data_IF_446753919731
#
_entry.id   IF_446753919731
#
_cell.length_a   1.000
_cell.length_b   1.000
_cell.length_c   1.000
_cell.angle_alpha   90.00
_cell.angle_beta   90.00
_cell.angle_gamma   90.00
#
_symmetry.space_group_name_H-M   'P 1'
#
loop_
_entity.id
_entity.type
_entity.pdbx_description
1 polymer ?
#
# COMPACT_ATOMS: atom_id res chain seq x y z
N UNK A 1 44.68 48.37 5.14
CA UNK A 1 44.08 47.59 4.48
C UNK A 1 45.20 46.20 4.37
N UNK A 2 44.03 45.17 4.74
CA UNK A 2 44.52 44.16 4.21
C UNK A 2 43.39 42.93 3.93
N UNK A 3 44.53 42.63 2.44
CA UNK A 3 43.59 41.44 1.62
C UNK A 3 44.59 40.11 1.81
N UNK A 4 43.67 39.07 2.25
CA UNK A 4 43.87 37.95 2.80
C UNK A 4 43.31 36.89 1.95
N UNK A 5 44.19 36.37 1.01
CA UNK A 5 44.08 34.90 0.29
C UNK A 5 42.90 33.86 1.14
N UNK A 6 41.61 33.03 0.45
CA UNK A 6 41.12 31.93 0.97
C UNK A 6 41.14 31.31 0.01
N UNK A 7 41.10 30.04 -0.44
CA UNK A 7 40.58 28.91 -1.18
C UNK A 7 39.14 28.03 -0.37
N UNK A 8 38.47 27.55 -1.20
CA UNK A 8 38.04 25.95 -0.34
C UNK A 8 36.44 26.12 -0.84
N UNK A 9 36.10 25.51 -1.70
CA UNK A 9 34.78 24.37 -1.28
C UNK A 9 33.88 24.74 -1.27
N UNK A 10 32.55 24.15 -2.22
CA UNK A 10 31.62 23.21 -2.12
C UNK A 10 30.13 23.98 -1.73
N UNK A 11 29.52 23.31 -2.91
CA UNK A 11 28.30 22.61 -2.65
C UNK A 11 26.77 24.34 -2.81
N UNK A 12 26.00 23.74 -3.78
CA UNK A 12 24.53 23.77 -4.04
C UNK A 12 24.06 25.41 -4.36
N UNK A 13 23.10 25.35 -5.49
CA UNK A 13 21.93 25.48 -6.02
C UNK A 13 21.19 26.79 -5.39
N UNK A 14 21.03 27.64 -6.33
CA UNK A 14 19.86 28.72 -6.32
C UNK A 14 19.41 28.40 -7.83
N UNK A 15 18.23 28.39 -7.74
CA UNK A 15 17.47 28.35 -9.57
C UNK A 15 17.16 29.71 -9.17
N UNK A 16 17.67 31.04 -10.16
CA UNK A 16 17.22 32.16 -9.98
C UNK A 16 15.61 32.41 -9.80
N UNK A 17 15.01 33.22 -9.76
CA UNK A 17 13.59 33.96 -9.76
C UNK A 17 13.68 33.86 -11.32
N UNK A 18 13.04 33.82 -12.05
CA UNK A 18 12.85 34.12 -13.58
C UNK A 18 12.28 33.20 -14.04
N UNK A 19 10.50 33.30 -14.56
CA UNK A 19 9.98 32.54 -15.47
C UNK A 19 9.48 30.73 -15.16
N UNK A 20 8.11 30.88 -15.68
CA UNK A 20 7.48 29.72 -15.11
C UNK A 20 8.20 28.45 -16.41
N UNK A 21 8.87 27.59 -16.50
CA UNK A 21 9.36 26.78 -17.48
C UNK A 21 8.20 26.00 -18.39
N UNK A 22 7.61 25.79 -18.34
CA UNK A 22 6.49 25.15 -18.87
C UNK A 22 4.48 25.33 -18.75
N UNK A 23 4.17 25.55 -19.83
CA UNK A 23 2.61 25.63 -19.74
C UNK A 23 2.24 25.01 -19.55
N UNK A 24 0.42 24.94 -19.22
CA UNK A 24 -0.65 23.61 -19.37
C UNK A 24 -0.92 23.74 -20.79
N UNK A 25 -0.40 22.30 -21.34
CA UNK A 25 -0.62 21.51 -22.42
C UNK A 25 0.90 21.31 -22.98
N UNK A 26 1.95 21.63 -22.51
CA UNK A 26 3.22 21.03 -22.36
C UNK A 26 3.48 19.37 -22.45
N UNK A 27 4.08 19.29 -23.50
CA UNK A 27 4.50 18.14 -22.80
C UNK A 27 6.15 17.83 -22.48
N UNK A 28 6.18 17.05 -21.58
CA UNK A 28 7.30 16.88 -20.61
C UNK A 28 7.84 15.27 -20.43
N UNK A 29 8.76 14.93 -20.06
CA UNK A 29 9.73 13.77 -19.95
C UNK A 29 9.45 13.48 -18.16
N UNK A 30 9.48 12.29 -17.79
CA UNK A 30 9.50 12.40 -16.35
C UNK A 30 10.36 10.60 -16.13
N UNK A 31 11.63 10.69 -15.61
CA UNK A 31 12.48 9.97 -15.27
C UNK A 31 12.11 9.71 -14.06
N UNK A 32 11.35 7.89 -13.92
CA UNK A 32 11.53 7.23 -12.64
C UNK A 32 12.90 6.22 -12.43
N UNK A 33 13.57 6.54 -12.01
CA UNK A 33 14.93 5.30 -11.76
C UNK A 33 15.29 4.51 -13.05
N UNK A 34 15.31 3.76 -14.23
CA UNK A 34 15.89 3.47 -15.38
C UNK A 34 14.72 3.42 -16.60
N UNK A 35 13.79 4.09 -16.13
CA UNK A 35 12.35 4.31 -16.91
C UNK A 35 12.32 5.84 -17.56
N UNK A 36 11.98 5.98 -18.51
CA UNK A 36 11.39 7.24 -19.12
C UNK A 36 9.87 7.35 -19.13
N UNK A 37 9.01 8.37 -18.76
CA UNK A 37 7.72 8.40 -19.25
C UNK A 37 7.14 9.97 -19.89
N UNK A 38 6.42 9.73 -20.58
CA UNK A 38 5.69 10.80 -21.57
C UNK A 38 4.92 11.37 -20.62
N UNK A 39 4.36 12.74 -20.26
CA UNK A 39 3.46 13.35 -19.74
C UNK A 39 2.87 14.64 -20.66
N UNK A 40 1.83 15.04 -20.02
CA UNK A 40 1.61 16.33 -20.40
C UNK A 40 0.91 17.12 -19.09
N UNK A 41 1.62 18.04 -19.71
CA UNK A 41 0.92 19.36 -18.06
C UNK A 41 -0.48 19.64 -18.28
N UNK A 42 -1.35 19.61 -17.18
CA UNK A 42 -2.68 19.47 -17.01
C UNK A 42 -3.08 21.09 -16.50
N UNK A 43 -1.98 21.62 -15.56
CA UNK A 43 -2.21 22.21 -14.90
C UNK A 43 -0.98 22.97 -13.94
N UNK A 44 -0.96 24.38 -13.92
CA UNK A 44 0.43 24.42 -13.29
C UNK A 44 0.14 25.31 -11.92
N UNK A 45 0.63 25.40 -10.71
CA UNK A 45 0.64 26.06 -9.53
C UNK A 45 2.20 26.74 -9.21
N UNK A 46 1.92 28.06 -8.42
CA UNK A 46 3.06 28.19 -7.45
C UNK A 46 2.82 28.32 -6.10
N UNK A 47 3.73 28.13 -5.40
CA UNK A 47 4.19 28.10 -4.01
C UNK A 47 5.37 28.33 -3.84
N UNK A 48 5.31 29.57 -2.86
CA UNK A 48 6.41 31.12 -2.90
C UNK A 48 7.46 29.94 -1.82
N UNK A 49 7.62 28.91 -1.36
CA UNK A 49 8.28 27.93 -0.68
C UNK A 49 9.21 27.36 -1.45
N UNK A 50 8.01 26.36 -2.38
CA UNK A 50 8.19 25.35 -3.24
C UNK A 50 8.87 25.69 -4.54
N UNK A 51 8.36 26.61 -4.83
CA UNK A 51 8.46 27.43 -6.24
C UNK A 51 7.26 26.60 -7.22
N UNK A 52 7.44 26.40 -8.38
CA UNK A 52 6.44 25.87 -9.74
C UNK A 52 6.13 24.48 -9.36
N UNK A 53 5.42 24.32 -9.34
CA UNK A 53 4.38 23.05 -9.45
C UNK A 53 3.65 22.24 -10.50
N UNK A 54 3.28 21.31 -11.28
CA UNK A 54 3.05 21.09 -12.38
C UNK A 54 2.02 19.62 -12.21
N UNK A 55 0.71 19.70 -12.50
CA UNK A 55 -0.33 18.63 -12.41
C UNK A 55 0.33 18.09 -13.91
N UNK A 56 0.22 16.75 -14.11
CA UNK A 56 0.83 15.98 -15.08
C UNK A 56 -0.13 14.88 -15.19
N UNK A 57 -0.74 14.80 -16.39
CA UNK A 57 -0.72 13.44 -17.09
C UNK A 57 -0.11 12.43 -18.14
N UNK A 58 0.10 11.45 -17.70
CA UNK A 58 1.09 10.66 -18.23
C UNK A 58 0.17 9.91 -19.20
N UNK A 59 1.12 9.85 -20.66
CA UNK A 59 0.20 9.55 -21.92
C UNK A 59 0.17 8.05 -21.78
N UNK A 60 -1.03 7.95 -22.13
CA UNK A 60 -1.20 6.12 -21.73
C UNK A 60 -1.87 5.54 -21.02
N UNK A 61 -1.60 6.34 -19.96
CA UNK A 61 -1.80 6.11 -18.31
C UNK A 61 -3.32 6.43 -17.93
N UNK A 62 -3.96 5.99 -17.37
CA UNK A 62 -5.43 6.51 -16.82
C UNK A 62 -4.75 7.27 -15.38
N UNK A 63 -5.69 8.05 -15.69
CA UNK A 63 -6.10 9.83 -14.99
C UNK A 63 -5.28 9.47 -13.24
N UNK A 64 -5.61 8.16 -12.87
CA UNK A 64 -5.87 8.10 -11.30
C UNK A 64 -4.10 8.30 -10.82
N UNK A 65 -2.87 8.29 -11.87
CA UNK A 65 -2.09 8.61 -11.76
C UNK A 65 -1.19 9.70 -12.38
N UNK A 66 -2.07 10.14 -12.26
CA UNK A 66 -2.22 12.20 -12.54
C UNK A 66 -1.05 12.68 -11.22
N UNK A 67 -0.52 13.82 -11.19
CA UNK A 67 0.00 13.51 -9.84
C UNK A 67 1.07 15.40 -9.69
N UNK A 68 1.08 15.95 -8.67
CA UNK A 68 2.07 17.27 -9.25
C UNK A 68 3.01 16.79 -8.69
N UNK A 69 4.11 17.29 -9.60
CA UNK A 69 5.42 17.10 -9.80
C UNK A 69 5.78 18.72 -9.51
N UNK A 70 7.57 18.62 -8.65
CA UNK A 70 8.14 19.68 -8.91
C UNK A 70 9.03 19.82 -10.18
N UNK A 71 9.63 20.72 -10.54
CA UNK A 71 10.39 21.50 -11.93
C UNK A 71 11.31 20.31 -11.79
N UNK A 72 12.21 19.57 -10.67
CA UNK A 72 13.07 19.19 -10.90
C UNK A 72 12.82 17.48 -10.99
N UNK A 73 11.54 17.16 -11.19
CA UNK A 73 11.32 15.84 -11.46
C UNK A 73 10.88 15.79 -12.91
N UNK A 74 10.64 16.99 -13.83
CA UNK A 74 10.83 17.13 -15.17
C UNK A 74 11.45 17.67 -15.89
N UNK A 75 11.58 16.92 -17.10
CA UNK A 75 13.00 17.43 -18.56
C UNK A 75 11.73 17.97 -19.85
N UNK A 76 12.17 18.50 -20.37
CA UNK A 76 11.67 19.39 -21.61
C UNK A 76 11.33 17.99 -22.37
N UNK A 77 10.55 17.78 -23.10
CA UNK A 77 10.01 16.82 -24.27
C UNK A 77 11.30 16.54 -25.52
N UNK A 78 11.88 15.49 -25.50
CA UNK A 78 12.71 15.20 -26.52
C UNK A 78 12.30 14.01 -27.52
N UNK A 79 12.51 14.20 -28.65
CA UNK A 79 11.35 12.81 -29.41
C UNK A 79 12.36 11.43 -29.37
N UNK A 80 13.77 11.60 -28.98
CA UNK A 80 14.94 11.18 -29.25
C UNK A 80 15.26 9.97 -28.51
N UNK A 81 14.43 10.59 -27.19
CA UNK A 81 14.61 9.34 -25.98
C UNK A 81 13.69 8.17 -25.86
N UNK A 82 13.88 7.26 -25.67
CA UNK A 82 13.44 5.77 -25.23
C UNK A 82 12.38 5.71 -24.60
N UNK A 83 11.41 6.06 -24.64
CA UNK A 83 10.03 5.83 -24.09
C UNK A 83 9.53 5.04 -23.46
N UNK A 84 9.41 4.37 -22.14
CA UNK A 84 9.29 3.53 -21.72
C UNK A 84 7.34 3.36 -22.08
N UNK A 85 6.64 2.20 -22.54
CA UNK A 85 5.50 1.44 -23.12
C UNK A 85 4.63 1.40 -21.32
N UNK A 86 3.85 2.07 -21.30
CA UNK A 86 2.47 1.71 -20.58
C UNK A 86 2.08 0.33 -21.18
N UNK A 87 2.19 -0.88 -20.04
CA UNK A 87 2.01 -2.32 -20.33
C UNK A 87 0.74 -2.37 -20.04
N UNK A 88 -0.10 -1.70 -20.45
CA UNK A 88 -1.55 -1.87 -20.34
C UNK A 88 -2.41 -2.85 -21.43
N UNK A 89 -2.66 -3.91 -21.84
CA UNK A 89 -3.13 -4.50 -22.50
C UNK A 89 -4.55 -4.10 -23.29
N UNK A 90 -4.78 -3.99 -24.51
CA UNK A 90 -5.54 -3.62 -24.87
C UNK A 90 -6.67 -4.59 -25.27
N UNK A 91 -7.90 -4.63 -24.54
CA UNK A 91 -8.53 -5.58 -24.13
C UNK A 91 -9.60 -5.82 -23.21
N UNK A 92 -10.17 -4.48 -22.49
CA UNK A 92 -10.97 -4.88 -21.01
C UNK A 92 -12.03 -3.56 -21.31
N UNK A 93 -12.91 -3.65 -20.70
CA UNK A 93 -14.14 -2.86 -20.84
C UNK A 93 -13.88 -2.05 -20.27
N UNK A 94 -14.35 -0.52 -20.26
CA UNK A 94 -13.73 0.68 -19.45
C UNK A 94 -15.14 0.22 -17.86
N UNK A 95 -14.42 -0.45 -17.35
CA UNK A 95 -15.06 -0.43 -15.27
C UNK A 95 -15.07 0.64 -14.85
N UNK A 96 -16.08 1.19 -14.34
CA UNK A 96 -16.13 2.98 -13.97
C UNK A 96 -15.35 2.35 -12.14
N UNK A 97 -15.13 3.20 -12.14
CA UNK A 97 -14.93 3.66 -10.39
C UNK A 97 -15.38 2.45 -9.43
N UNK A 98 -17.04 2.52 -9.63
CA UNK A 98 -18.33 2.00 -8.74
C UNK A 98 -18.07 0.38 -9.43
N UNK A 99 -17.42 0.23 -10.19
CA UNK A 99 -17.27 -1.41 -10.64
C UNK A 99 -15.92 -2.12 -9.44
N UNK A 100 -14.87 -1.24 -9.97
CA UNK A 100 -13.78 -1.68 -9.11
C UNK A 100 -13.88 -2.16 -7.96
N UNK A 101 -14.44 -0.82 -7.32
CA UNK A 101 -14.55 -0.59 -5.42
C UNK A 101 -15.20 -2.12 -5.40
N UNK A 102 -17.02 -1.97 -6.36
CA UNK A 102 -17.21 -3.24 -5.84
C UNK A 102 -16.89 -4.48 -5.97
N UNK A 103 -15.52 -4.53 -6.85
CA UNK A 103 -14.93 -5.55 -7.46
C UNK A 103 -13.80 -6.20 -5.81
N UNK A 104 -13.25 -5.09 -5.44
CA UNK A 104 -12.76 -5.40 -4.47
C UNK A 104 -13.35 -5.93 -2.97
N UNK A 105 -14.58 -5.71 -2.84
CA UNK A 105 -14.86 -6.64 -2.24
C UNK A 105 -14.67 -8.07 -1.49
N UNK A 106 -14.00 -8.17 -0.45
CA UNK A 106 -13.89 -9.21 0.47
C UNK A 106 -15.22 -9.65 1.41
N UNK A 107 -15.88 -10.87 1.09
CA UNK A 107 -17.66 -10.85 1.77
C UNK A 107 -16.58 -11.47 2.97
N UNK A 108 -16.95 -10.87 4.36
CA UNK A 108 -16.78 -11.92 5.57
C UNK A 108 -17.64 -12.65 5.48
N UNK A 109 -17.44 -14.25 6.49
CA UNK A 109 -18.46 -14.61 7.42
C UNK A 109 -19.22 -14.35 8.38
N UNK A 110 -20.39 -14.47 8.81
CA UNK A 110 -20.73 -13.82 9.54
C UNK A 110 -19.88 -13.97 11.22
N UNK A 111 -19.71 -15.75 11.07
CA UNK A 111 -18.92 -15.86 12.28
C UNK A 111 -17.59 -14.77 12.10
N UNK A 112 -16.93 -14.30 11.53
CA UNK A 112 -15.68 -13.89 11.78
C UNK A 112 -16.20 -11.85 11.74
N UNK A 113 -17.23 -11.98 11.46
CA UNK A 113 -18.05 -10.44 11.93
C UNK A 113 -18.63 -10.24 12.64
N UNK A 114 -19.33 -11.39 13.72
CA UNK A 114 -19.63 -11.28 15.38
C UNK A 114 -18.17 -11.66 15.93
N UNK A 115 -17.45 -12.57 15.90
CA UNK A 115 -16.23 -11.92 16.41
C UNK A 115 -15.41 -10.93 16.53
N UNK A 116 -15.51 -9.98 15.02
CA UNK A 116 -14.78 -8.73 15.35
C UNK A 116 -15.57 -7.83 16.24
N UNK A 117 -17.05 -7.92 16.14
CA UNK A 117 -18.12 -6.99 17.13
C UNK A 117 -17.29 -6.93 18.18
N UNK A 118 -17.50 -8.84 18.90
CA UNK A 118 -17.25 -8.97 20.31
C UNK A 118 -15.95 -8.53 20.57
N UNK A 119 -14.91 -8.73 19.88
CA UNK A 119 -13.18 -8.04 20.05
C UNK A 119 -13.35 -6.65 19.91
N UNK A 120 -14.11 -5.80 19.37
CA UNK A 120 -14.22 -4.47 18.86
C UNK A 120 -15.03 -4.17 20.63
N UNK A 121 -15.61 -4.46 21.58
CA UNK A 121 -16.43 -4.49 22.81
C UNK A 121 -15.37 -4.56 23.66
N UNK A 122 -14.76 -5.73 23.89
CA UNK A 122 -13.54 -5.94 24.62
C UNK A 122 -13.09 -5.12 24.72
N UNK A 123 -12.47 -4.72 23.74
CA UNK A 123 -11.22 -3.70 23.51
C UNK A 123 -11.50 -2.41 23.70
N UNK A 124 -12.38 -1.80 22.89
CA UNK A 124 -12.51 -0.76 23.52
C UNK A 124 -13.89 -0.03 24.01
N UNK A 125 -14.52 -0.49 24.91
CA UNK A 125 -15.50 -0.63 25.69
C UNK A 125 -15.06 -0.76 26.94
N UNK A 126 -14.31 -2.04 27.24
CA UNK A 126 -13.71 -3.09 28.39
C UNK A 126 -12.85 -2.96 28.32
N UNK A 127 -11.73 -1.77 27.74
CA UNK A 127 -10.17 -1.85 27.80
C UNK A 127 -9.57 -3.12 28.00
N UNK A 128 -10.26 -3.90 27.87
CA UNK A 128 -9.36 -5.57 27.70
C UNK A 128 -8.05 -5.60 26.84
N UNK A 129 -7.20 -6.61 26.85
CA UNK A 129 -6.23 -6.35 25.77
C UNK A 129 -6.00 -7.81 25.22
N UNK A 130 -5.42 -8.38 23.96
CA UNK A 130 -5.62 -9.52 23.50
C UNK A 130 -4.13 -10.27 24.30
N UNK A 131 -4.33 -11.37 24.74
CA UNK A 131 -3.05 -11.68 25.38
C UNK A 131 -2.25 -11.73 24.35
N UNK A 132 -1.31 -11.42 24.39
CA UNK A 132 0.50 -11.34 23.56
C UNK A 132 1.68 -11.80 24.30
N UNK A 133 2.84 -11.95 23.72
CA UNK A 133 2.71 -12.77 22.15
C UNK A 133 1.89 -13.85 22.18
N UNK A 134 1.07 -14.44 21.09
CA UNK A 134 0.75 -15.29 20.64
C UNK A 134 1.66 -16.98 21.16
N UNK A 135 1.14 -17.87 21.36
CA UNK A 135 2.00 -19.16 22.00
C UNK A 135 1.68 -19.57 20.81
N UNK A 136 0.78 -19.89 20.09
CA UNK A 136 0.10 -21.09 19.14
C UNK A 136 -0.65 -19.87 18.22
N UNK A 137 -0.85 -20.41 17.24
CA UNK A 137 -1.77 -19.91 15.96
C UNK A 137 -1.26 -18.11 15.92
N UNK A 138 -0.13 -18.11 15.99
CA UNK A 138 0.59 -16.84 15.44
C UNK A 138 0.05 -16.45 14.38
N UNK A 139 -0.20 -15.25 13.39
CA UNK A 139 -0.48 -15.00 11.39
C UNK A 139 0.65 -15.80 10.90
N UNK A 140 1.73 -15.47 11.04
CA UNK A 140 3.05 -16.82 10.49
C UNK A 140 2.01 -17.93 10.26
N UNK A 141 2.16 -19.02 11.54
CA UNK A 141 1.53 -20.16 11.64
C UNK A 141 0.54 -20.41 10.92
N UNK A 142 -0.14 -19.74 11.14
CA UNK A 142 -1.85 -20.04 10.66
C UNK A 142 -1.53 -19.52 8.87
N UNK A 143 -1.42 -18.95 8.26
CA UNK A 143 -0.98 -18.80 6.84
C UNK A 143 -0.02 -20.23 6.30
N UNK A 144 1.09 -20.42 6.80
CA UNK A 144 2.19 -21.38 6.53
C UNK A 144 0.92 -22.64 6.85
N UNK A 145 0.17 -22.76 7.77
CA UNK A 145 -0.50 -24.38 8.14
C UNK A 145 -1.50 -24.41 6.66
N UNK A 146 -2.23 -23.22 6.12
CA UNK A 146 -2.65 -22.58 5.17
C UNK A 146 -1.96 -23.34 3.77
N UNK A 147 -0.84 -23.04 3.45
CA UNK A 147 0.06 -23.21 2.94
C UNK A 147 0.42 -24.57 2.58
N UNK A 148 0.69 -25.29 3.73
CA UNK A 148 0.84 -26.69 3.87
C UNK A 148 -0.08 -27.72 3.56
N UNK A 149 -1.61 -27.53 3.80
CA UNK A 149 -2.60 -27.53 3.52
C UNK A 149 -3.19 -27.92 1.79
N UNK A 150 -2.89 -26.69 0.97
CA UNK A 150 -2.96 -26.54 -0.37
C UNK A 150 -1.82 -27.04 -1.12
N UNK A 151 -2.56 -27.51 -2.20
CA UNK A 151 -1.61 -28.11 -3.35
C UNK A 151 -0.85 -27.53 -4.12
N UNK A 152 0.14 -27.68 -4.30
CA UNK A 152 1.50 -26.94 -5.15
C UNK A 152 0.79 -26.68 -6.32
N UNK A 153 -0.18 -26.91 -7.31
CA UNK A 153 -0.71 -26.25 -8.20
C UNK A 153 -0.75 -24.53 -8.30
N UNK A 154 -0.91 -23.62 -7.43
CA UNK A 154 -0.93 -22.11 -7.63
C UNK A 154 -0.01 -22.28 -6.54
N UNK A 155 0.79 -20.47 -6.86
CA UNK A 155 1.83 -20.00 -5.79
C UNK A 155 1.50 -19.54 -4.78
N UNK A 156 0.59 -20.13 -3.83
CA UNK A 156 0.67 -19.81 -2.61
C UNK A 156 1.44 -19.40 -1.88
N UNK A 157 2.90 -19.91 -1.57
CA UNK A 157 3.93 -19.30 -1.14
C UNK A 157 4.09 -17.61 -0.86
N UNK A 158 3.86 -17.24 -2.66
CA UNK A 158 4.28 -15.77 -2.66
C UNK A 158 2.87 -14.75 -1.90
N UNK A 159 1.62 -15.79 -1.67
CA UNK A 159 0.33 -14.85 -1.12
C UNK A 159 0.58 -15.11 -0.17
N UNK A 160 1.04 -16.25 0.46
CA UNK A 160 1.01 -16.39 2.36
C UNK A 160 2.23 -15.49 2.54
N UNK A 161 3.32 -15.21 1.43
CA UNK A 161 4.53 -14.18 2.09
C UNK A 161 4.02 -12.90 2.20
N UNK A 162 3.55 -12.39 0.85
CA UNK A 162 2.70 -11.27 0.58
C UNK A 162 1.72 -10.38 1.77
N UNK A 163 1.00 -11.55 2.53
CA UNK A 163 0.27 -11.24 3.23
C UNK A 163 1.10 -10.96 4.57
N UNK A 164 1.43 -12.02 5.24
CA UNK A 164 2.61 -11.56 6.27
C UNK A 164 3.54 -10.52 6.25
N UNK A 165 4.05 -9.80 5.25
CA UNK A 165 4.50 -8.91 4.59
C UNK A 165 3.66 -7.85 5.04
N UNK A 166 2.78 -7.85 4.19
CA UNK A 166 1.81 -6.76 4.26
C UNK A 166 1.37 -6.32 5.78
N UNK A 167 0.30 -7.64 6.14
CA UNK A 167 -0.03 -7.28 7.60
C UNK A 167 1.27 -6.90 9.24
N UNK A 168 2.63 -7.24 8.72
CA UNK A 168 3.56 -6.84 9.69
C UNK A 168 4.04 -5.38 9.17
N UNK A 169 3.67 -4.87 8.00
CA UNK A 169 3.74 -3.06 7.61
C UNK A 169 2.46 -2.24 7.87
N UNK A 170 1.61 -2.95 7.82
CA UNK A 170 -0.08 -2.21 8.08
C UNK A 170 -0.65 -2.32 10.18
N UNK A 171 0.25 -3.41 10.71
CA UNK A 171 -0.27 -3.79 11.83
C UNK A 171 -0.68 -2.24 12.45
N UNK A 172 0.59 -1.60 12.74
CA UNK A 172 0.69 -0.53 13.61
C UNK A 172 0.13 0.99 13.35
N UNK A 173 0.13 1.07 11.66
CA UNK A 173 -0.79 2.05 10.71
C UNK A 173 -2.03 2.14 10.83
N UNK A 174 -2.83 0.85 10.60
CA UNK A 174 -4.30 1.27 10.72
C UNK A 174 -4.96 -0.51 11.25
N UNK A 175 -4.02 -1.31 12.03
CA UNK A 175 -5.06 -2.12 12.54
C UNK A 175 -5.07 -2.53 13.86
N UNK A 176 -4.46 -1.52 14.61
CA UNK A 176 -4.95 -1.63 15.97
C UNK A 176 -5.46 -0.67 16.58
N UNK A 177 -6.55 -0.93 17.72
CA UNK A 177 -7.47 0.25 18.28
C UNK A 177 -6.41 1.01 18.82
N UNK A 178 -6.76 2.46 19.71
CA UNK A 178 -5.88 3.10 20.17
C UNK A 178 -5.56 2.23 21.98
N UNK A 179 -5.94 1.66 22.62
CA UNK A 179 -5.68 0.92 23.61
C UNK A 179 -4.33 -0.06 23.47
N UNK A 180 -4.47 -0.82 21.94
CA UNK A 180 -3.40 -1.87 21.98
C UNK A 180 -2.12 -1.39 21.45
N UNK A 181 -2.36 0.16 21.06
CA UNK A 181 -1.06 0.94 20.75
C UNK A 181 0.42 0.75 21.46
N UNK A 182 -0.13 0.94 23.47
CA UNK A 182 1.40 0.72 23.98
C UNK A 182 1.76 -0.88 23.94
N UNK A 183 1.31 -1.75 24.08
CA UNK A 183 1.06 -2.98 24.18
C UNK A 183 2.37 -3.47 22.51
N UNK A 184 1.69 -2.86 21.46
CA UNK A 184 2.15 -3.20 20.39
C UNK A 184 3.84 -2.51 20.47
N UNK A 185 4.03 -1.03 21.15
CA UNK A 185 5.22 -0.59 21.04
C UNK A 185 5.90 -1.28 22.13
N UNK A 186 5.40 -1.73 23.21
CA UNK A 186 6.61 -2.88 23.66
C UNK A 186 6.80 -3.91 23.12
N UNK A 187 6.14 -4.72 22.45
CA UNK A 187 6.09 -6.25 21.90
C UNK A 187 7.08 -6.02 20.79
N UNK A 188 7.23 -4.94 19.93
CA UNK A 188 7.65 -4.60 18.42
C UNK A 188 9.06 -3.92 18.32
N UNK A 189 9.41 -3.56 19.66
CA UNK A 189 10.43 -2.72 20.06
C UNK A 189 11.74 -2.96 18.99
N UNK A 190 12.12 -4.68 19.34
CA UNK A 190 13.17 -5.21 19.08
C UNK A 190 13.39 -5.67 17.49
N UNK A 191 12.37 -5.02 16.52
CA UNK A 191 12.29 -5.58 15.58
C UNK A 191 11.64 -7.05 15.22
N UNK A 192 10.92 -7.51 16.15
CA UNK A 192 9.99 -8.16 16.02
C UNK A 192 9.22 -8.60 14.90
N UNK A 193 8.70 -9.15 13.62
CA UNK A 193 7.69 -8.84 12.97
C UNK A 193 6.20 -9.13 13.92
N UNK A 194 5.28 -8.58 13.01
CA UNK A 194 4.26 -8.44 14.05
C UNK A 194 3.73 -9.89 13.65
N UNK A 195 3.32 -10.49 12.76
CA UNK A 195 3.16 -12.18 11.75
C UNK A 195 3.81 -13.04 12.77
N UNK A 196 4.70 -12.49 13.75
CA UNK A 196 5.30 -13.89 14.68
C UNK A 196 4.57 -13.46 16.34
N UNK A 197 4.42 -12.63 16.41
CA UNK A 197 3.87 -11.71 17.42
C UNK A 197 1.89 -12.03 17.87
N UNK A 198 1.40 -11.29 17.19
CA UNK A 198 -0.45 -11.22 16.51
C UNK A 198 -0.81 -12.75 16.06
N UNK A 199 -2.03 -12.87 16.37
CA UNK A 199 -2.84 -13.78 16.07
C UNK A 199 -4.39 -13.71 15.33
N UNK A 200 -5.19 -14.59 14.99
CA UNK A 200 -6.45 -14.15 13.65
C UNK A 200 -6.97 -13.13 13.95
N UNK A 201 -6.85 -12.85 15.43
CA UNK A 201 -7.70 -11.45 15.71
C UNK A 201 -7.59 -10.55 14.46
N UNK A 202 -6.25 -9.97 14.86
CA UNK A 202 -5.85 -8.76 14.14
C UNK A 202 -5.36 -9.47 12.89
N UNK A 203 -5.32 -10.53 12.08
CA UNK A 203 -5.21 -10.70 10.99
C UNK A 203 -6.63 -10.30 10.07
N UNK A 204 -7.75 -11.20 11.04
CA UNK A 204 -9.10 -10.80 10.26
C UNK A 204 -9.58 -9.31 10.35
N UNK A 205 -9.10 -8.28 10.76
CA UNK A 205 -8.82 -7.12 11.27
C UNK A 205 -8.46 -6.01 9.52
N UNK A 206 -7.27 -6.83 9.01
CA UNK A 206 -6.53 -6.87 7.91
C UNK A 206 -7.60 -7.00 6.68
N UNK A 207 -8.41 -8.15 6.27
CA UNK A 207 -9.31 -8.40 5.38
C UNK A 207 -10.38 -7.21 5.68
N UNK A 208 -10.96 -7.13 6.55
CA UNK A 208 -11.57 -5.43 6.88
C UNK A 208 -11.11 -4.25 5.79
N UNK A 209 -10.00 -4.57 5.70
CA UNK A 209 -9.04 -3.00 5.08
C UNK A 209 -8.28 -3.30 4.05
N UNK A 210 -8.50 -4.87 3.42
CA UNK A 210 -7.97 -4.67 2.25
C UNK A 210 -8.76 -4.33 0.91
N UNK A 211 -10.46 -4.62 0.99
CA UNK A 211 -11.13 -3.74 -0.08
C UNK A 211 -10.63 -2.32 -0.08
N UNK A 212 -10.00 -1.23 1.09
CA UNK A 212 -9.95 -0.20 1.18
C UNK A 212 -8.62 -0.10 0.58
N UNK A 213 -7.51 -0.66 -0.12
CA UNK A 213 -6.52 -0.76 0.03
C UNK A 213 -6.30 -1.10 -1.87
N UNK A 214 -6.69 -2.76 -1.70
CA UNK A 214 -6.26 -3.11 -3.04
C UNK A 214 -6.93 -2.15 -4.82
N UNK A 215 -7.40 -1.33 -3.98
CA UNK A 215 -8.35 -0.80 -5.99
C UNK A 215 -6.60 0.41 -6.24
N UNK A 216 -5.96 0.45 -5.10
CA UNK A 216 -4.48 1.39 -5.46
C UNK A 216 -3.58 0.20 -5.96
N UNK A 217 -3.67 -0.54 -5.82
CA UNK A 217 -2.63 -1.73 -6.56
C UNK A 217 -2.65 -1.96 -7.86
N UNK A 218 -1.33 -1.85 -8.24
CA UNK A 218 -1.37 -1.86 -9.80
C UNK A 218 -1.15 -3.16 -10.64
N UNK A 219 -2.93 -3.85 -10.10
CA UNK A 219 -3.06 -5.06 -10.42
C UNK A 219 -4.14 -4.79 -12.13
N UNK A 220 -4.24 -5.80 -12.60
CA UNK A 220 -5.61 -5.67 -13.91
C UNK A 220 -6.77 -6.49 -13.60
N UNK A 221 -7.67 -6.44 -14.04
CA UNK A 221 -8.50 -7.08 -13.96
C UNK A 221 -9.14 -8.27 -13.33
N UNK A 222 -8.10 -8.84 -14.06
CA UNK A 222 -8.18 -10.75 -13.77
C UNK A 222 -7.30 -10.90 -12.49
N UNK A 223 -5.99 -10.22 -12.89
CA UNK A 223 -4.98 -10.04 -11.42
C UNK A 223 -6.23 -9.62 -10.35
N UNK A 224 -6.65 -9.14 -9.97
CA UNK A 224 -7.68 -8.49 -8.80
C UNK A 224 -8.38 -9.88 -8.61
N UNK A 225 -9.25 -10.41 -9.34
CA UNK A 225 -10.16 -11.46 -9.37
C UNK A 225 -9.28 -12.57 -8.44
N UNK A 226 -8.40 -12.73 -9.54
CA UNK A 226 -7.59 -13.81 -8.39
C UNK A 226 -6.98 -13.67 -7.25
N UNK A 227 -6.48 -12.21 -7.33
CA UNK A 227 -6.14 -12.35 -5.73
C UNK A 227 -7.38 -12.07 -4.61
N UNK A 228 -8.43 -11.69 -4.97
CA UNK A 228 -9.62 -11.66 -4.32
C UNK A 228 -10.33 -13.17 -4.00
N UNK A 229 -10.26 -13.85 -4.95
CA UNK A 229 -10.37 -15.61 -4.78
C UNK A 229 -9.34 -16.08 -3.96
N UNK A 230 -8.70 -15.99 -3.82
CA UNK A 230 -7.61 -16.64 -3.07
C UNK A 230 -7.45 -16.11 -1.65
N UNK A 231 -7.52 -14.76 -1.37
CA UNK A 231 -8.05 -14.37 -0.22
C UNK A 231 -9.28 -14.53 0.72
N UNK A 232 -10.33 -14.95 -0.40
CA UNK A 232 -11.45 -15.52 0.21
C UNK A 232 -10.81 -16.80 0.55
N UNK A 233 -10.42 -17.52 -0.31
CA UNK A 233 -10.10 -19.19 0.73
C UNK A 233 -9.05 -19.06 1.96
N UNK A 234 -8.30 -18.33 1.90
CA UNK A 234 -7.89 -17.75 3.01
C UNK A 234 -9.14 -17.81 4.21
N UNK A 235 -9.47 -16.64 3.69
CA UNK A 235 -10.33 -16.09 4.80
C UNK A 235 -11.65 -17.20 4.97
N UNK A 236 -11.89 -18.36 4.16
CA UNK A 236 -12.73 -19.84 4.56
C UNK A 236 -11.85 -20.16 5.42
N UNK A 237 -10.34 -20.69 5.12
CA UNK A 237 -9.87 -21.44 6.17
C UNK A 237 -9.54 -21.02 7.79
N UNK A 238 -9.52 -19.42 7.67
CA UNK A 238 -9.46 -19.20 8.93
C UNK A 238 -11.16 -19.50 9.72
N UNK A 239 -12.23 -19.27 8.69
CA UNK A 239 -13.63 -19.82 9.31
C UNK A 239 -14.11 -21.07 9.77
N UNK A 240 -14.00 -21.64 9.10
CA UNK A 240 -13.49 -23.30 9.32
C UNK A 240 -12.87 -23.88 10.59
N UNK A 241 -11.48 -23.10 10.90
CA UNK A 241 -10.61 -23.42 12.39
C UNK A 241 -11.02 -22.28 13.04
N UNK A 242 -12.31 -21.43 13.23
CA UNK A 242 -12.55 -20.32 13.88
C UNK A 242 -12.42 -21.05 15.44
N UNK A 243 -12.89 -21.76 15.89
CA UNK A 243 -13.24 -22.56 17.07
C UNK A 243 -11.63 -22.70 17.55
N UNK A 244 -10.55 -23.42 16.60
CA UNK A 244 -9.23 -23.15 17.21
C UNK A 244 -8.32 -22.31 17.31
N UNK A 245 -8.65 -21.14 16.41
CA UNK A 245 -7.69 -20.22 16.40
C UNK A 245 -7.69 -19.29 17.08
N UNK A 246 -9.23 -18.78 17.90
CA UNK A 246 -9.77 -17.59 18.72
C UNK A 246 -9.27 -18.16 19.69
N UNK A 247 -9.06 -17.31 20.55
CA UNK A 247 -9.11 -17.53 22.32
C UNK A 247 -9.71 -16.55 22.83
N UNK A 248 -10.87 -17.27 23.98
CA UNK A 248 -11.63 -15.70 24.24
C UNK A 248 -10.90 -15.32 25.09
N UNK A 249 -11.39 -13.79 25.36
CA UNK A 249 -11.03 -12.95 26.13
C UNK A 249 -11.55 -13.15 27.29
N UNK A 250 -10.77 -13.33 28.55
CA UNK A 250 -11.45 -13.66 29.95
C UNK A 250 -11.06 -12.41 30.24
#
# INVERSE_FOLDING_TARGET
MAEAIVAGGGDVAMGEAGENPYAEGDRVLIPQQNLVYEAKIEKVAYDAKSGFKYFVHYMGWNKKYDEWLSYASLKKFDESVKLAKPSFKKGGKKVEDEDYENMAKIPLPNVLKNTLVSEWDAVVRDNKLIPLPKKKHTVAQILDQYCDLVERREPWPEIVDGLKGYFDKTLQAMLLYPQEVKQAQDLLRDGKSASDVYGVEHLVRLFVKLPEILPYTNLDEEGLTQLIARLQAVLNFIKENADVFYSPLK
#
